data_IF_395109532708
#
_entry.id   IF_395109532708
#
_cell.length_a   1.000
_cell.length_b   1.000
_cell.length_c   1.000
_cell.angle_alpha   90.00
_cell.angle_beta   90.00
_cell.angle_gamma   90.00
#
_symmetry.space_group_name_H-M   'P 1'
#
loop_
_entity.id
_entity.type
_entity.pdbx_description
1 polymer ?
#
# COMPACT_ATOMS: atom_id res chain seq x y z
N UNK A 1 15.11 -0.48 22.59
CA UNK A 1 14.18 -0.82 21.49
C UNK A 1 14.86 -0.65 20.29
N UNK A 2 14.98 -1.24 19.30
CA UNK A 2 15.29 -0.15 17.76
C UNK A 2 14.04 0.30 17.04
N UNK A 3 14.22 1.10 16.54
CA UNK A 3 12.68 1.72 15.30
C UNK A 3 12.97 0.57 14.27
N UNK A 4 14.07 0.05 14.24
CA UNK A 4 14.41 -0.85 12.80
C UNK A 4 13.69 -2.24 13.24
N UNK A 5 13.50 -2.66 14.19
CA UNK A 5 13.30 -3.69 14.68
C UNK A 5 11.91 -4.57 13.69
N UNK A 6 11.99 -5.62 13.29
CA UNK A 6 10.89 -5.79 12.06
C UNK A 6 9.69 -6.17 13.41
N UNK A 7 9.83 -6.70 14.26
CA UNK A 7 8.24 -6.98 14.83
C UNK A 7 7.93 -5.63 15.00
N UNK A 8 8.46 -4.53 15.77
CA UNK A 8 8.18 -3.12 15.85
C UNK A 8 7.61 -2.75 14.85
N UNK A 9 8.27 -2.62 13.62
CA UNK A 9 7.40 -2.09 12.67
C UNK A 9 6.63 -2.92 11.86
N UNK A 10 6.30 -4.03 12.16
CA UNK A 10 4.79 -4.52 11.51
C UNK A 10 4.26 -3.99 11.99
N UNK A 11 4.24 -4.18 13.31
CA UNK A 11 3.33 -3.49 14.72
C UNK A 11 2.60 -2.20 14.16
N UNK A 12 3.53 -1.20 13.50
CA UNK A 12 3.02 -0.34 13.51
C UNK A 12 2.44 0.02 12.03
N UNK A 13 2.81 -1.05 11.25
CA UNK A 13 2.20 -1.19 9.70
C UNK A 13 0.90 -1.74 10.24
N UNK A 14 0.34 -2.95 10.58
CA UNK A 14 -0.76 -3.03 11.34
C UNK A 14 -1.28 -2.14 11.60
N UNK A 15 -1.10 -1.17 12.25
CA UNK A 15 -1.60 -0.16 13.14
C UNK A 15 -2.36 0.72 12.20
N UNK A 16 -1.44 1.33 11.07
CA UNK A 16 -1.44 1.94 9.78
C UNK A 16 -3.02 1.54 8.74
N UNK A 17 -3.08 0.37 8.82
CA UNK A 17 -3.48 -0.21 8.29
C UNK A 17 -5.08 -0.25 8.94
N UNK A 18 -4.66 -0.32 10.25
CA UNK A 18 -6.22 -0.15 11.09
C UNK A 18 -6.48 1.17 11.54
N UNK A 19 -5.98 2.32 10.77
CA UNK A 19 -5.94 3.52 11.26
C UNK A 19 -7.17 3.88 10.07
N UNK A 20 -8.39 4.40 10.44
CA UNK A 20 -9.54 4.45 9.42
C UNK A 20 -9.07 6.25 8.54
N UNK A 21 -8.27 7.01 9.54
CA UNK A 21 -8.14 8.04 8.37
C UNK A 21 -7.01 7.68 7.27
N UNK A 22 -5.94 6.81 7.70
CA UNK A 22 -5.55 6.29 6.62
C UNK A 22 -6.05 5.81 5.55
N UNK A 23 -6.46 4.70 6.24
CA UNK A 23 -7.16 3.79 4.99
C UNK A 23 -8.20 4.54 4.21
N UNK A 24 -8.98 5.46 4.46
CA UNK A 24 -10.21 6.16 4.04
C UNK A 24 -9.31 7.40 2.94
N UNK A 25 -7.76 7.77 3.74
CA UNK A 25 -7.37 8.60 2.26
C UNK A 25 -6.84 8.20 1.42
N UNK A 26 -6.50 6.72 1.89
CA UNK A 26 -5.69 5.96 0.03
C UNK A 26 -6.90 5.75 -0.33
N UNK A 27 -8.12 5.21 0.10
CA UNK A 27 -9.20 4.76 -0.67
C UNK A 27 -9.72 5.88 -1.42
N UNK A 28 -9.37 7.17 -1.03
CA UNK A 28 -10.45 8.74 -1.48
C UNK A 28 -9.39 8.79 -2.85
N UNK A 29 -7.79 8.60 -2.69
CA UNK A 29 -6.93 8.94 -3.37
C UNK A 29 -7.15 8.03 -4.52
N UNK A 30 -7.38 7.35 -4.66
CA UNK A 30 -7.97 5.62 -5.49
C UNK A 30 -9.09 6.55 -6.42
N UNK A 31 -9.99 6.32 -5.66
CA UNK A 31 -11.11 7.00 -5.92
C UNK A 31 -11.48 7.92 -6.81
N UNK A 32 -10.65 8.94 -6.43
CA UNK A 32 -10.65 10.29 -7.19
C UNK A 32 -9.71 10.15 -8.59
N UNK A 33 -8.92 8.85 -8.73
CA UNK A 33 -8.11 8.43 -9.88
C UNK A 33 -8.42 7.72 -10.63
N UNK A 34 -9.57 7.08 -10.02
CA UNK A 34 -10.47 5.99 -11.38
C UNK A 34 -11.53 7.01 -11.80
N UNK A 35 -11.65 7.82 -10.70
CA UNK A 35 -12.72 8.80 -11.62
C UNK A 35 -12.14 10.12 -12.42
N UNK A 36 -11.02 10.28 -12.21
CA UNK A 36 -10.69 10.78 -13.62
C UNK A 36 -10.35 10.19 -14.47
N UNK A 37 -9.73 9.11 -14.55
CA UNK A 37 -9.79 7.98 -16.28
C UNK A 37 -10.61 7.65 -16.60
N UNK A 38 -12.55 7.64 -15.70
CA UNK A 38 -13.67 7.40 -16.36
C UNK A 38 -14.03 8.71 -17.03
N UNK A 39 -13.50 10.19 -16.58
CA UNK A 39 -13.82 11.23 -17.33
C UNK A 39 -12.54 11.92 -18.65
N UNK A 40 -11.57 10.77 -17.99
CA UNK A 40 -10.44 11.30 -19.49
C UNK A 40 -11.13 11.12 -21.01
N UNK A 41 -10.73 12.16 -21.71
CA UNK A 41 -10.76 12.03 -23.04
C UNK A 41 -9.47 11.14 -23.65
N UNK A 42 -9.29 10.19 -24.20
CA UNK A 42 -8.41 9.29 -25.07
C UNK A 42 -8.18 10.34 -25.91
N UNK A 43 -8.57 11.48 -26.93
CA UNK A 43 -7.66 12.78 -27.07
C UNK A 43 -6.55 13.30 -26.06
N UNK A 44 -6.41 13.10 -24.94
CA UNK A 44 -5.45 13.84 -24.01
C UNK A 44 -4.69 12.44 -23.13
N UNK A 45 -3.64 11.77 -23.75
CA UNK A 45 -2.71 11.03 -23.16
C UNK A 45 -2.24 11.12 -21.73
N UNK A 46 -1.99 12.47 -22.22
CA UNK A 46 -1.07 12.85 -20.66
C UNK A 46 -1.90 12.45 -19.67
N UNK A 47 -3.15 13.25 -19.26
CA UNK A 47 -3.78 12.84 -18.43
C UNK A 47 -4.36 11.27 -18.13
N UNK A 48 -4.38 10.49 -19.12
CA UNK A 48 -4.45 9.47 -18.67
C UNK A 48 -3.51 8.35 -17.89
N UNK A 49 -2.15 8.84 -18.50
CA UNK A 49 -0.65 8.31 -17.98
C UNK A 49 -0.73 8.71 -16.67
N UNK A 50 -0.61 10.33 -15.85
CA UNK A 50 -0.80 10.91 -14.62
C UNK A 50 -1.57 10.21 -14.01
N UNK A 51 -3.02 10.11 -14.75
CA UNK A 51 -4.10 9.33 -12.98
C UNK A 51 -3.55 7.85 -13.23
N UNK A 52 -3.46 7.07 -14.18
CA UNK A 52 -3.00 5.62 -14.23
C UNK A 52 -1.72 5.57 -13.21
N UNK A 53 -0.86 6.36 -13.43
CA UNK A 53 0.39 6.20 -12.23
C UNK A 53 0.27 6.93 -10.83
N UNK A 54 -1.02 7.78 -10.52
CA UNK A 54 -0.84 8.23 -9.20
C UNK A 54 -1.80 6.77 -8.54
N UNK A 55 -2.89 6.25 -9.69
CA UNK A 55 -3.56 5.03 -9.17
C UNK A 55 -2.42 3.75 -8.77
N UNK A 56 -1.62 3.66 -9.57
CA UNK A 56 -0.61 2.42 -9.54
C UNK A 56 0.41 2.68 -8.44
N UNK A 57 0.55 4.33 -8.06
CA UNK A 57 1.24 4.47 -6.79
C UNK A 57 0.74 4.13 -5.72
N UNK A 58 -0.60 4.97 -5.56
CA UNK A 58 -1.41 4.53 -3.82
C UNK A 58 -1.75 2.94 -3.84
N UNK A 59 -1.69 2.03 -5.06
CA UNK A 59 -2.06 0.58 -4.71
C UNK A 59 -0.62 0.33 -4.39
N UNK A 60 0.32 0.70 -5.12
CA UNK A 60 1.76 0.22 -4.22
C UNK A 60 2.04 0.51 -3.20
N UNK A 61 1.75 1.47 -2.56
CA UNK A 61 1.85 1.88 -0.91
C UNK A 61 0.83 1.22 -0.02
N UNK A 62 -0.11 0.65 -0.31
CA UNK A 62 -1.09 0.11 0.23
C UNK A 62 -0.47 -1.49 0.14
N UNK A 63 0.03 -2.07 -0.54
CA UNK A 63 0.95 -3.16 -1.16
C UNK A 63 1.88 -3.45 -0.33
N UNK A 64 2.69 -2.68 -0.07
CA UNK A 64 4.23 -2.67 0.38
C UNK A 64 3.83 -2.21 2.32
N UNK A 65 2.99 -1.74 2.51
CA UNK A 65 2.23 -1.87 4.10
C UNK A 65 2.09 -3.21 4.56
N UNK A 66 1.13 -3.43 3.62
CA UNK A 66 0.74 -4.82 3.63
C UNK A 66 1.61 -5.64 4.00
N UNK A 67 3.10 -6.00 2.90
CA UNK A 67 3.72 -6.83 2.41
C UNK A 67 5.14 -6.34 3.88
N UNK A 68 5.01 -5.82 4.66
CA UNK A 68 5.85 -5.21 5.74
C UNK A 68 5.17 -6.58 6.84
N UNK A 69 3.62 -6.44 7.18
CA UNK A 69 3.26 -6.70 8.08
C UNK A 69 3.94 -8.76 7.92
N UNK A 70 3.11 -9.20 6.79
CA UNK A 70 3.56 -10.64 5.74
C UNK A 70 4.60 -11.08 6.03
N UNK A 71 5.72 -10.09 5.70
CA UNK A 71 7.08 -10.57 5.99
C UNK A 71 7.44 -11.11 6.81
N UNK A 72 7.48 -9.74 7.83
CA UNK A 72 7.40 -9.98 9.40
C UNK A 72 7.10 -11.30 10.09
N UNK A 73 6.09 -11.20 9.95
CA UNK A 73 5.05 -12.82 10.18
C UNK A 73 5.89 -13.97 9.32
N UNK A 74 6.43 -14.36 8.03
CA UNK A 74 7.28 -15.10 7.35
C UNK A 74 8.24 -15.80 8.11
N UNK A 75 8.98 -13.93 8.76
CA UNK A 75 10.57 -14.13 9.27
C UNK A 75 10.25 -15.06 11.11
N UNK A 76 9.14 -14.72 11.67
CA UNK A 76 8.91 -15.29 12.92
C UNK A 76 8.69 -16.88 12.87
N UNK A 77 8.04 -17.26 11.75
CA UNK A 77 7.98 -18.60 11.54
C UNK A 77 9.27 -19.15 11.51
N UNK A 78 9.37 -20.17 12.69
CA UNK A 78 10.10 -21.55 12.79
C UNK A 78 10.32 -21.96 11.26
N UNK A 79 11.41 -21.76 10.52
CA UNK A 79 11.75 -22.05 9.19
C UNK A 79 11.28 -23.68 9.01
N UNK A 80 11.09 -23.98 8.32
CA UNK A 80 10.93 -25.55 7.72
C UNK A 80 12.22 -25.86 8.27
N UNK A 81 12.42 -26.99 8.98
CA UNK A 81 13.97 -27.46 9.47
C UNK A 81 13.77 -27.97 8.17
N UNK A 82 14.78 -28.38 7.16
CA UNK A 82 15.29 -28.61 6.79
C UNK A 82 16.36 -29.63 6.95
N UNK A 83 16.39 -30.24 7.90
CA UNK A 83 17.68 -31.36 8.55
C UNK A 83 18.10 -32.46 7.10
#
# INVERSE_FOLDING_TARGET
MSDRDPASRALRAQALLADETFVEALGEIEAGAVDALARANVADPATLIEHTALLQAVRAVRRHVESIVTNAALSDRPGPSFA
#
